data_IF_638390777510
#
_entry.id   IF_638390777510
#
_cell.length_a   1.000
_cell.length_b   1.000
_cell.length_c   1.000
_cell.angle_alpha   90.00
_cell.angle_beta   90.00
_cell.angle_gamma   90.00
#
_symmetry.space_group_name_H-M   'P 1'
#
loop_
_entity.id
_entity.type
_entity.pdbx_description
1 polymer ?
#
# COMPACT_ATOMS: atom_id res chain seq x y z
N UNK A 1 -4.82 31.89 -17.20
CA UNK A 1 -4.06 32.95 -17.82
C UNK A 1 -4.93 34.23 -18.18
N UNK A 2 -6.49 34.04 -18.53
CA UNK A 2 -7.64 35.39 -18.51
C UNK A 2 -7.69 35.90 -17.28
N UNK A 3 -8.13 35.50 -16.12
CA UNK A 3 -8.31 35.85 -15.14
C UNK A 3 -7.75 36.36 -14.45
N UNK A 4 -6.46 36.03 -14.81
CA UNK A 4 -5.31 37.12 -14.12
C UNK A 4 -4.87 38.43 -14.29
N UNK A 5 -5.20 39.07 -15.45
CA UNK A 5 -4.70 40.43 -15.61
C UNK A 5 -5.95 41.67 -14.90
N UNK A 6 -6.51 41.20 -14.04
CA UNK A 6 -7.16 42.43 -13.20
C UNK A 6 -6.61 42.33 -11.74
N UNK A 7 -5.93 40.96 -11.01
CA UNK A 7 -5.99 40.27 -9.62
C UNK A 7 -4.51 41.01 -9.27
N UNK A 8 -4.98 42.11 -8.24
CA UNK A 8 -4.02 42.33 -7.31
C UNK A 8 -2.94 41.05 -6.36
N UNK A 9 -1.99 42.11 -5.34
CA UNK A 9 -1.44 41.33 -4.88
C UNK A 9 -1.98 39.94 -4.18
N UNK A 10 -2.85 39.70 -3.50
CA UNK A 10 -4.20 39.57 -2.65
C UNK A 10 -3.95 38.00 -3.11
N UNK A 11 -4.20 38.10 -4.90
CA UNK A 11 -4.60 36.46 -5.76
C UNK A 11 -3.47 35.93 -5.81
N UNK A 12 -2.36 36.29 -6.21
CA UNK A 12 -0.67 35.46 -6.32
C UNK A 12 -0.63 35.17 -5.33
N UNK A 13 -0.90 36.28 -3.86
CA UNK A 13 -0.62 35.53 -2.55
C UNK A 13 -0.98 34.38 -2.15
N UNK A 14 -2.23 34.22 -2.52
CA UNK A 14 -3.35 32.82 -2.42
C UNK A 14 -2.80 31.83 -3.11
N UNK A 15 -2.64 32.46 -4.52
CA UNK A 15 -2.18 31.06 -4.92
C UNK A 15 -0.61 30.40 -4.85
N UNK A 16 0.27 31.50 -4.80
CA UNK A 16 0.99 30.66 -3.68
C UNK A 16 1.07 29.87 -2.69
N UNK A 17 0.19 30.51 -1.55
CA UNK A 17 -0.11 30.01 -0.05
C UNK A 17 -0.51 28.34 -0.91
N UNK A 18 -1.46 28.65 -1.95
CA UNK A 18 -2.08 27.32 -2.11
C UNK A 18 -0.89 26.43 -2.38
N UNK A 19 -0.27 26.82 -3.45
CA UNK A 19 0.94 26.08 -4.19
C UNK A 19 2.34 25.77 -2.95
N UNK A 20 2.36 26.23 -2.35
CA UNK A 20 3.36 26.04 -1.10
C UNK A 20 2.66 24.91 -0.03
N UNK A 21 1.23 25.04 0.41
CA UNK A 21 0.73 24.04 0.80
C UNK A 21 0.43 22.64 0.13
N UNK A 22 0.29 22.53 -1.43
CA UNK A 22 0.26 21.52 -2.51
C UNK A 22 1.75 21.43 -2.32
N UNK A 23 2.72 21.59 -2.11
CA UNK A 23 4.47 20.68 -2.02
C UNK A 23 5.02 21.63 -3.44
N UNK A 24 4.37 22.36 -4.13
CA UNK A 24 4.85 22.74 -5.66
C UNK A 24 5.72 23.86 -5.56
N UNK A 25 6.96 24.53 -5.09
CA UNK A 25 7.56 25.21 -4.64
C UNK A 25 8.71 26.10 -5.36
N UNK A 26 8.45 26.01 -7.00
CA UNK A 26 8.93 26.36 -7.85
C UNK A 26 8.08 27.35 -8.01
N UNK A 27 6.52 26.95 -8.16
CA UNK A 27 5.44 28.00 -8.90
C UNK A 27 4.76 28.44 -7.23
N UNK A 28 4.91 28.18 -6.38
CA UNK A 28 4.78 29.02 -4.72
C UNK A 28 5.73 30.24 -4.94
N UNK A 29 7.42 29.63 -5.48
CA UNK A 29 7.85 31.29 -5.28
C UNK A 29 7.52 31.86 -6.09
N UNK A 30 7.60 31.27 -7.17
CA UNK A 30 7.06 32.67 -8.35
C UNK A 30 6.12 33.38 -8.06
N UNK A 31 4.62 32.98 -7.27
CA UNK A 31 3.54 34.21 -7.21
C UNK A 31 3.90 34.54 -5.92
N UNK A 32 4.59 33.81 -5.13
CA UNK A 32 4.77 35.13 -3.64
C UNK A 32 5.76 35.91 -3.97
N UNK A 33 6.70 35.71 -4.72
CA UNK A 33 7.51 37.04 -5.40
C UNK A 33 6.60 38.44 -5.99
N UNK A 34 5.73 37.64 -7.05
CA UNK A 34 4.66 38.59 -7.83
C UNK A 34 3.65 39.24 -6.94
N UNK A 35 3.36 38.48 -5.81
CA UNK A 35 2.66 39.00 -4.33
C UNK A 35 3.16 40.09 -3.87
N UNK A 36 4.61 39.67 -3.59
CA UNK A 36 5.69 40.31 -2.73
C UNK A 36 6.07 42.06 -3.25
N UNK A 37 5.90 41.74 -4.76
CA UNK A 37 7.18 42.70 -5.75
C UNK A 37 5.61 44.07 -5.96
N UNK A 38 4.17 43.36 -5.80
CA UNK A 38 3.21 44.67 -5.89
C UNK A 38 2.67 45.43 -4.17
N UNK A 39 3.17 44.26 -3.36
CA UNK A 39 2.76 44.92 -1.55
C UNK A 39 4.25 44.48 -0.96
N UNK A 40 5.54 45.27 -1.17
CA UNK A 40 6.80 45.13 -0.36
C UNK A 40 6.19 45.32 1.45
N UNK A 41 5.39 45.72 1.66
CA UNK A 41 5.18 46.65 2.91
C UNK A 41 4.43 45.33 3.72
N UNK A 42 3.74 44.56 2.62
CA UNK A 42 3.22 42.79 3.86
C UNK A 42 4.24 42.27 4.14
N UNK A 43 3.93 42.17 5.89
CA UNK A 43 4.70 40.68 6.26
C UNK A 43 4.47 39.55 5.86
N UNK A 44 3.46 39.27 5.27
CA UNK A 44 3.28 37.46 4.71
C UNK A 44 3.76 36.88 4.09
N UNK A 45 4.41 37.86 2.74
CA UNK A 45 5.00 37.37 1.51
C UNK A 45 6.51 37.27 1.90
N UNK A 46 7.17 38.09 1.88
CA UNK A 46 8.75 37.84 2.73
C UNK A 46 8.51 36.47 3.99
N UNK A 47 7.72 36.70 4.84
CA UNK A 47 7.62 35.73 5.91
C UNK A 47 7.40 33.61 5.31
N UNK A 48 6.72 33.63 3.95
CA UNK A 48 5.95 31.96 3.82
C UNK A 48 7.46 32.30 2.59
N UNK A 49 8.15 32.88 1.48
CA UNK A 49 9.33 33.03 1.37
C UNK A 49 10.33 32.49 1.85
N UNK A 50 11.01 32.85 3.12
CA UNK A 50 11.66 32.15 4.24
C UNK A 50 11.54 30.84 4.53
N UNK A 51 9.87 30.85 4.56
CA UNK A 51 9.97 29.22 4.93
C UNK A 51 9.87 28.55 3.83
N UNK A 52 9.38 28.52 2.59
CA UNK A 52 9.77 27.93 1.53
C UNK A 52 11.05 27.80 1.15
N UNK A 53 12.32 28.39 1.55
CA UNK A 53 13.90 28.44 1.13
C UNK A 53 14.20 27.59 2.73
N UNK A 54 13.67 27.54 3.50
CA UNK A 54 14.58 26.76 4.60
C UNK A 54 13.59 25.52 4.63
N UNK A 55 12.71 25.12 4.16
CA UNK A 55 12.01 24.02 3.56
C UNK A 55 12.87 22.64 2.16
N UNK A 56 13.91 23.89 1.52
CA UNK A 56 13.83 23.46 0.71
C UNK A 56 15.91 23.15 0.97
N UNK A 57 16.62 23.74 2.21
CA UNK A 57 17.73 23.97 2.57
C UNK A 57 18.24 25.05 2.64
N UNK A 58 17.80 25.98 1.45
CA UNK A 58 18.57 26.66 1.19
C UNK A 58 18.67 28.12 2.26
N UNK A 59 19.30 27.69 3.44
CA UNK A 59 19.13 28.39 4.92
C UNK A 59 19.42 29.77 4.64
N UNK A 60 20.77 30.38 3.76
CA UNK A 60 21.24 31.70 3.55
C UNK A 60 19.91 32.70 2.65
N UNK A 61 18.95 32.06 2.45
CA UNK A 61 17.64 32.74 1.64
C UNK A 61 16.98 32.61 2.38
N UNK A 62 16.56 32.05 3.12
CA UNK A 62 15.74 31.72 4.40
C UNK A 62 15.94 32.64 5.51
N UNK A 63 17.10 32.79 5.69
CA UNK A 63 17.51 34.09 6.88
C UNK A 63 17.30 35.48 6.11
N UNK A 64 17.52 35.39 4.83
CA UNK A 64 17.57 36.67 4.09
C UNK A 64 15.90 37.36 3.64
N UNK A 65 15.26 36.84 3.80
CA UNK A 65 13.26 36.71 3.61
C UNK A 65 12.89 36.76 5.16
N UNK A 66 13.55 35.85 6.04
CA UNK A 66 13.12 36.44 7.19
C UNK A 66 13.58 37.49 8.04
N UNK A 67 14.93 38.17 7.41
CA UNK A 67 15.34 39.10 8.09
C UNK A 67 14.49 40.45 7.58
N UNK A 68 13.65 40.62 6.21
CA UNK A 68 12.83 41.26 5.46
C UNK A 68 11.25 41.20 6.26
N UNK A 69 10.88 40.35 6.92
CA UNK A 69 9.88 39.90 7.26
C UNK A 69 9.61 40.63 8.45
N UNK A 70 10.93 40.47 9.74
CA UNK A 70 11.16 40.87 10.72
C UNK A 70 11.40 42.25 10.67
N UNK A 71 12.15 43.28 9.72
CA UNK A 71 11.84 44.58 9.51
C UNK A 71 10.95 45.43 9.29
N UNK A 72 9.53 44.72 8.98
CA UNK A 72 8.22 45.03 8.75
C UNK A 72 7.35 44.90 9.93
N UNK A 73 7.80 43.65 10.41
CA UNK A 73 7.06 43.45 12.02
C UNK A 73 8.05 43.14 12.95
N UNK A 74 9.01 43.67 13.66
CA UNK A 74 9.94 43.80 14.43
C UNK A 74 9.59 42.33 16.13
N UNK A 75 8.75 42.75 16.28
CA UNK A 75 8.03 41.84 17.56
C UNK A 75 7.67 40.58 17.37
N UNK A 76 7.58 40.48 15.77
CA UNK A 76 6.92 38.74 15.72
C UNK A 76 7.43 37.79 16.01
N UNK A 77 7.08 36.86 17.37
CA UNK A 77 7.95 36.00 17.70
C UNK A 77 8.50 34.59 17.08
N UNK A 78 7.13 34.42 16.03
CA UNK A 78 7.46 33.49 15.55
C UNK A 78 8.63 33.63 14.10
N UNK A 79 8.86 34.80 13.87
CA UNK A 79 9.64 35.18 12.79
C UNK A 79 11.28 34.98 13.72
N UNK A 80 11.60 35.77 15.17
CA UNK A 80 12.48 35.68 15.81
C UNK A 80 13.28 34.65 15.91
N UNK A 81 12.21 33.29 16.35
CA UNK A 81 12.49 32.25 16.09
C UNK A 81 12.73 31.36 15.37
N UNK A 82 12.03 31.69 14.18
CA UNK A 82 12.69 31.04 12.79
C UNK A 82 13.81 31.20 12.10
N UNK A 83 14.48 33.00 12.73
CA UNK A 83 15.73 33.59 12.16
C UNK A 83 16.74 32.99 13.26
N UNK A 84 16.42 32.37 14.46
CA UNK A 84 17.28 31.90 15.09
C UNK A 84 17.31 30.36 15.18
N UNK A 85 16.45 29.65 14.68
CA UNK A 85 16.52 28.34 14.26
C UNK A 85 17.56 27.96 12.58
N UNK A 86 16.92 29.38 11.77
CA UNK A 86 17.79 29.09 10.60
C UNK A 86 19.55 29.23 10.97
N UNK A 87 19.66 30.48 11.62
CA UNK A 87 21.18 30.58 12.08
C UNK A 87 21.99 29.28 12.72
N UNK A 88 20.74 28.80 14.08
CA UNK A 88 21.59 27.30 14.17
C UNK A 88 21.50 26.02 13.18
N UNK A 89 20.88 26.18 12.40
CA UNK A 89 21.20 25.05 11.24
C UNK A 89 22.05 25.80 10.66
N UNK A 90 22.77 26.73 10.00
CA UNK A 90 23.76 27.14 9.45
C UNK A 90 25.24 26.92 10.19
N UNK A 91 25.02 26.00 11.43
CA UNK A 91 25.89 26.53 12.23
C UNK A 91 26.37 27.49 13.04
N UNK A 92 25.93 28.30 13.57
CA UNK A 92 26.35 30.18 13.94
C UNK A 92 25.30 30.40 15.10
N UNK A 93 25.39 29.88 16.00
CA UNK A 93 25.34 29.81 17.33
C UNK A 93 24.67 31.45 17.94
N UNK A 94 26.26 32.39 17.57
CA UNK A 94 26.31 33.61 18.34
C UNK A 94 26.00 34.34 17.36
N UNK A 95 25.52 33.96 16.50
CA UNK A 95 24.18 34.85 15.51
C UNK A 95 22.79 34.24 15.60
N UNK A 96 22.32 33.66 15.97
CA UNK A 96 20.82 32.77 16.70
C UNK A 96 21.05 33.82 18.17
N UNK A 97 21.63 33.54 19.27
CA UNK A 97 21.37 33.78 20.57
C UNK A 97 20.86 35.12 20.36
N UNK A 98 20.73 36.22 19.76
CA UNK A 98 20.39 37.84 19.53
C UNK A 98 19.02 37.42 19.75
N UNK A 99 18.07 36.58 18.41
CA UNK A 99 16.85 36.63 18.30
C UNK A 99 16.24 35.79 18.98
N UNK A 100 16.73 34.69 19.49
CA UNK A 100 15.73 33.96 20.46
C UNK A 100 15.86 35.08 22.15
N UNK A 101 16.82 35.49 22.33
CA UNK A 101 16.50 36.78 23.43
C UNK A 101 15.45 37.99 22.99
N UNK A 102 15.24 38.47 22.18
CA UNK A 102 15.02 39.06 21.60
C UNK A 102 13.36 38.37 21.44
N UNK A 103 12.87 37.19 21.25
CA UNK A 103 12.18 36.77 21.35
C UNK A 103 11.03 36.12 22.46
N UNK A 104 12.01 36.28 23.68
CA UNK A 104 12.25 36.08 24.92
C UNK A 104 12.13 37.66 25.58
N UNK A 105 12.16 38.84 25.15
CA UNK A 105 12.15 39.98 25.36
C UNK A 105 10.00 40.28 25.24
N UNK A 106 9.91 40.07 23.92
CA UNK A 106 8.82 39.80 23.47
C UNK A 106 7.67 39.34 24.10
N UNK A 107 8.00 37.86 24.47
CA UNK A 107 7.06 36.55 25.19
C UNK A 107 8.32 36.35 25.90
N UNK A 108 7.89 36.53 27.55
CA UNK A 108 9.03 35.71 28.18
C UNK A 108 8.38 34.61 29.02
N UNK A 109 7.48 34.12 28.62
CA UNK A 109 6.95 32.72 28.70
C UNK A 109 7.07 31.46 27.46
N UNK A 110 7.77 32.00 26.33
CA UNK A 110 8.01 30.86 25.09
C UNK A 110 9.10 30.66 25.03
N UNK A 111 8.57 28.98 24.64
CA UNK A 111 9.51 27.84 25.41
C UNK A 111 10.45 27.82 24.14
N UNK A 112 9.51 27.71 22.75
CA UNK A 112 10.38 27.75 21.59
C UNK A 112 11.62 28.49 21.33
N UNK A 113 11.22 30.25 22.41
CA UNK A 113 12.86 31.08 22.48
C UNK A 113 13.59 30.21 22.87
N UNK A 114 13.31 29.71 24.21
CA UNK A 114 14.04 29.17 25.55
C UNK A 114 14.78 27.67 25.10
N UNK A 115 13.92 27.12 24.16
CA UNK A 115 14.42 25.34 23.58
C UNK A 115 15.40 26.17 22.62
N UNK A 116 15.44 27.35 21.77
CA UNK A 116 16.70 27.84 20.75
C UNK A 116 17.75 28.24 21.57
N UNK A 117 17.36 28.87 22.86
CA UNK A 117 18.61 29.55 23.51
C UNK A 117 19.57 28.33 24.25
N UNK A 118 18.88 27.27 24.75
CA UNK A 118 19.26 25.77 25.49
C UNK A 118 20.21 25.09 23.84
N UNK A 119 19.64 24.62 22.68
CA UNK A 119 20.08 24.37 21.70
C UNK A 119 21.82 25.19 21.22
N UNK A 120 21.28 26.48 21.30
CA UNK A 120 22.65 27.63 21.58
C UNK A 120 23.49 27.44 22.55
N UNK A 121 23.32 27.33 23.82
CA UNK A 121 24.54 26.62 24.92
C UNK A 121 24.69 25.74 24.59
N UNK A 122 24.35 24.98 23.47
CA UNK A 122 24.66 23.41 23.87
C UNK A 122 25.87 23.46 22.30
N UNK A 123 25.48 23.97 21.42
CA UNK A 123 26.23 24.38 20.35
C UNK A 123 27.51 25.08 20.62
N UNK A 124 27.76 25.73 21.62
CA UNK A 124 28.85 26.52 22.62
C UNK A 124 29.46 25.69 23.43
N UNK A 125 29.11 24.58 23.83
CA UNK A 125 29.62 23.94 24.73
C UNK A 125 29.39 24.45 26.36
N UNK A 126 28.33 25.41 26.58
CA UNK A 126 28.04 26.27 27.72
C UNK A 126 26.65 24.79 28.30
N UNK A 127 27.48 23.68 28.79
CA UNK A 127 26.52 22.71 29.02
C UNK A 127 25.33 22.89 30.23
N UNK A 128 26.02 23.89 31.22
CA UNK A 128 25.02 24.15 32.47
C UNK A 128 24.40 25.24 32.04
N UNK A 129 24.01 25.91 31.18
CA UNK A 129 23.43 26.76 30.39
C UNK A 129 22.28 26.19 29.77
N UNK A 130 22.61 24.98 28.63
CA UNK A 130 21.85 24.67 27.99
C UNK A 130 21.13 23.18 29.63
N UNK A 131 21.62 22.84 29.96
CA UNK A 131 20.69 22.33 30.93
C UNK A 131 20.04 23.31 31.66
N UNK A 132 20.53 24.05 32.11
CA UNK A 132 19.14 25.14 33.21
C UNK A 132 17.99 25.17 32.38
N UNK A 133 18.38 25.75 30.74
CA UNK A 133 17.17 26.22 30.11
C UNK A 133 16.28 25.08 29.95
N UNK A 134 17.01 24.07 29.10
CA UNK A 134 15.79 23.16 28.58
C UNK A 134 15.32 22.05 30.56
N UNK A 135 16.05 22.11 31.42
CA UNK A 135 15.03 21.76 32.42
C UNK A 135 14.06 22.46 32.94
N UNK A 136 14.40 24.18 32.99
CA UNK A 136 12.95 24.93 32.84
C UNK A 136 12.12 24.55 31.86
N UNK A 137 12.52 24.20 31.01
CA UNK A 137 10.97 24.08 29.61
C UNK A 137 10.39 22.35 30.39
N UNK A 138 10.92 21.52 30.44
CA UNK A 138 10.59 20.37 31.41
C UNK A 138 9.78 20.52 32.35
N UNK A 139 9.79 21.52 33.11
CA UNK A 139 9.37 21.77 34.23
C UNK A 139 8.21 22.64 34.28
N UNK A 140 8.13 23.52 33.24
CA UNK A 140 6.82 24.31 32.47
C UNK A 140 6.11 23.01 31.79
N UNK A 141 6.52 22.49 31.07
CA UNK A 141 5.95 21.45 30.53
C UNK A 141 6.29 20.14 30.03
N UNK A 142 5.88 19.55 31.07
CA UNK A 142 6.84 17.96 30.69
C UNK A 142 5.92 17.17 29.70
N UNK A 143 5.40 17.74 28.90
CA UNK A 143 4.93 16.95 27.51
C UNK A 143 6.41 17.58 26.47
N UNK A 144 7.13 18.05 26.55
CA UNK A 144 7.81 19.41 25.94
C UNK A 144 9.02 18.02 25.61
N UNK A 145 8.43 17.14 24.69
CA UNK A 145 9.28 15.82 24.38
C UNK A 145 11.01 16.25 23.94
N UNK A 146 10.77 17.47 22.78
CA UNK A 146 11.83 17.89 22.03
C UNK A 146 12.57 17.99 22.97
N UNK A 147 13.17 18.40 24.19
CA UNK A 147 13.81 19.17 25.12
C UNK A 147 14.77 17.57 25.64
N UNK A 148 14.43 16.33 25.55
CA UNK A 148 15.19 15.17 26.23
C UNK A 148 16.42 15.33 25.60
N UNK A 149 16.60 15.29 24.24
CA UNK A 149 17.72 14.78 23.32
C UNK A 149 18.64 15.96 23.44
N UNK A 150 18.74 17.06 23.28
CA UNK A 150 19.39 18.61 23.69
C UNK A 150 19.65 18.23 25.09
N UNK A 151 18.76 18.42 26.04
CA UNK A 151 19.49 18.01 27.31
C UNK A 151 20.28 16.63 27.85
N UNK A 152 19.88 16.04 27.00
CA UNK A 152 21.09 14.45 27.21
C UNK A 152 22.30 14.48 26.75
N UNK A 153 22.34 15.34 25.43
CA UNK A 153 23.47 16.05 25.32
C UNK A 153 24.29 16.72 26.31
N UNK A 154 23.58 17.37 26.46
CA UNK A 154 24.10 18.43 27.32
C UNK A 154 24.85 17.90 28.95
N UNK A 155 24.17 16.88 29.35
CA UNK A 155 24.66 16.48 30.32
C UNK A 155 25.78 15.29 29.81
N UNK A 156 25.50 14.61 29.07
CA UNK A 156 26.70 14.09 28.57
C UNK A 156 27.78 15.01 28.15
N UNK A 157 27.95 15.83 28.05
CA UNK A 157 29.10 16.82 27.83
C UNK A 157 29.34 16.99 29.14
N UNK A 158 29.17 17.38 30.22
CA UNK A 158 29.24 17.51 31.21
C UNK A 158 29.68 15.87 32.20
N UNK A 159 30.12 15.12 31.72
CA UNK A 159 30.29 13.86 32.10
C UNK A 159 29.03 13.23 32.65
N UNK A 160 28.13 13.48 32.99
CA UNK A 160 26.84 12.86 34.13
C UNK A 160 25.92 12.04 33.14
N UNK A 161 27.03 10.64 32.86
CA UNK A 161 26.32 9.50 31.86
C UNK A 161 24.78 9.03 32.00
N UNK A 162 24.42 8.62 33.54
CA UNK A 162 23.50 8.17 33.76
C UNK A 162 22.39 9.16 33.49
N UNK A 163 22.18 10.62 33.94
CA UNK A 163 21.24 11.35 33.31
C UNK A 163 21.42 11.94 32.06
N UNK A 164 22.33 11.67 31.39
CA UNK A 164 22.06 11.71 29.84
C UNK A 164 21.29 10.33 29.14
N UNK A 165 21.65 9.09 29.78
CA UNK A 165 20.93 8.29 29.43
C UNK A 165 19.57 8.11 29.84
N UNK A 166 19.12 8.16 30.94
CA UNK A 166 17.68 8.08 31.32
C UNK A 166 16.74 9.46 30.02
N UNK A 167 17.53 10.87 29.66
CA UNK A 167 16.80 11.42 28.88
C UNK A 167 16.99 11.17 27.12
N UNK A 168 18.09 10.40 26.99
CA UNK A 168 18.71 9.99 25.53
C UNK A 168 17.14 8.12 25.27
N UNK A 169 17.05 8.12 26.56
CA UNK A 169 15.92 7.31 26.73
C UNK A 169 14.77 7.49 25.87
N UNK A 170 13.90 9.16 26.41
CA UNK A 170 12.90 9.26 26.26
C UNK A 170 13.05 10.32 24.84
N UNK A 171 13.99 10.36 23.96
CA UNK A 171 14.07 11.40 22.49
C UNK A 171 13.02 10.89 21.59
N UNK A 172 12.73 11.86 21.50
CA UNK A 172 11.46 11.63 20.26
C UNK A 172 12.23 12.66 19.09
N UNK A 173 11.93 12.46 17.48
CA UNK A 173 12.29 13.38 16.67
C UNK A 173 11.09 15.02 16.42
N UNK A 174 10.94 15.59 17.74
CA UNK A 174 10.30 16.78 17.80
C UNK A 174 10.95 17.74 18.03
N UNK A 175 10.15 18.41 17.12
CA UNK A 175 10.74 20.41 17.13
C UNK A 175 9.88 20.90 18.34
N UNK A 176 10.48 21.49 19.03
CA UNK A 176 9.84 22.81 19.78
C UNK A 176 9.60 24.35 18.64
N UNK A 177 8.80 24.33 18.13
CA UNK A 177 8.26 25.53 17.18
C UNK A 177 7.33 26.60 18.17
N UNK A 178 7.82 28.09 17.40
CA UNK A 178 7.00 28.78 18.22
C UNK A 178 5.75 28.64 17.76
N UNK A 179 4.41 29.25 18.43
CA UNK A 179 2.94 29.52 18.32
C UNK A 179 3.03 30.38 16.19
N UNK A 180 2.62 29.51 15.07
CA UNK A 180 2.80 30.83 14.16
C UNK A 180 1.53 30.75 13.23
N UNK A 181 0.95 31.33 13.61
CA UNK A 181 -0.65 31.50 12.84
C UNK A 181 -1.08 31.54 11.59
N UNK A 182 0.67 31.62 10.97
CA UNK A 182 0.10 31.76 9.48
C UNK A 182 0.43 30.57 8.77
N UNK A 183 1.53 29.51 9.73
CA UNK A 183 1.62 28.78 9.25
C UNK A 183 0.66 27.36 9.51
N UNK A 184 -0.36 28.06 10.69
CA UNK A 184 -1.02 27.03 11.25
C UNK A 184 -2.50 27.41 9.80
N UNK A 185 -2.72 28.33 9.52
CA UNK A 185 -3.79 28.82 8.27
C UNK A 185 -2.96 28.16 6.96
N UNK A 186 -2.07 28.61 6.79
CA UNK A 186 -1.63 27.50 5.52
C UNK A 186 -1.55 25.96 5.49
N UNK A 187 -1.40 25.29 6.47
CA UNK A 187 -1.74 23.47 6.94
C UNK A 187 -3.20 24.16 6.86
N UNK A 188 -4.03 24.40 7.44
CA UNK A 188 -5.57 24.67 6.82
C UNK A 188 -6.26 24.62 5.75
N UNK A 189 -5.41 25.21 4.97
CA UNK A 189 -5.71 25.95 3.39
C UNK A 189 -5.66 24.51 2.26
N UNK A 190 -5.65 22.97 3.26
CA UNK A 190 -4.99 21.88 3.02
C UNK A 190 -5.63 20.82 3.65
N UNK A 191 -6.22 20.99 4.84
CA UNK A 191 -6.97 20.39 5.78
C UNK A 191 -7.96 20.40 5.37
N UNK A 192 -8.76 19.52 4.58
CA UNK A 192 -9.87 18.92 3.17
C UNK A 192 -9.91 17.93 3.02
N UNK A 193 -11.07 17.31 3.10
CA UNK A 193 -11.10 15.31 2.81
C UNK A 193 -10.19 15.48 1.53
N UNK A 194 -10.48 16.22 0.74
CA UNK A 194 -9.95 16.18 -0.53
C UNK A 194 -8.66 15.82 -0.82
N UNK A 195 -7.56 16.62 0.11
CA UNK A 195 -6.28 16.95 0.04
C UNK A 195 -5.42 15.58 0.61
N UNK A 196 -6.53 15.80 1.89
CA UNK A 196 -5.93 14.31 2.68
C UNK A 196 -6.37 13.07 1.66
N UNK A 197 -6.88 13.13 0.74
CA UNK A 197 -7.29 11.79 0.07
C UNK A 197 -5.83 11.66 -1.24
N UNK A 198 -5.57 13.30 -1.99
CA UNK A 198 -4.77 13.02 -2.75
C UNK A 198 -3.06 12.41 -1.96
N UNK A 199 -3.38 13.20 -0.87
CA UNK A 199 -1.86 12.79 0.01
C UNK A 199 -1.82 11.44 0.29
N UNK A 200 -2.85 10.85 0.54
CA UNK A 200 -3.29 9.37 1.00
C UNK A 200 -2.91 8.27 -0.48
N UNK A 201 -3.40 8.65 -1.37
CA UNK A 201 -2.78 7.97 -2.59
C UNK A 201 -2.00 8.45 -3.02
N UNK A 202 -1.25 9.50 -3.31
CA UNK A 202 0.78 9.12 -3.51
C UNK A 202 1.04 8.45 -2.21
N UNK A 203 0.61 8.71 -1.11
CA UNK A 203 1.32 7.69 -0.44
C UNK A 203 1.28 5.73 -0.60
N UNK A 204 -0.13 5.62 -0.86
CA UNK A 204 -0.24 4.25 -1.56
C UNK A 204 0.44 4.60 -2.51
N UNK A 205 0.84 4.96 -3.49
CA UNK A 205 1.79 4.76 -5.11
C UNK A 205 2.71 4.69 -4.31
N UNK A 206 3.54 4.83 -3.17
CA UNK A 206 5.22 4.61 -3.20
C UNK A 206 4.78 3.29 -1.97
N UNK A 207 3.86 2.84 -1.64
CA UNK A 207 3.99 1.69 -0.43
C UNK A 207 4.07 1.76 0.30
N UNK A 208 3.33 3.18 1.02
CA UNK A 208 3.33 3.68 2.56
C UNK A 208 2.23 3.76 3.29
N UNK A 209 1.72 2.57 2.87
CA UNK A 209 0.39 1.94 3.98
C UNK A 209 -0.13 2.62 4.64
N UNK A 210 1.27 2.92 5.63
CA UNK A 210 0.72 3.49 7.07
C UNK A 210 0.44 4.92 6.80
N UNK A 211 1.89 5.91 6.38
CA UNK A 211 1.21 7.16 6.17
C UNK A 211 -0.31 7.39 5.13
N UNK A 212 -0.51 6.36 4.36
CA UNK A 212 -1.87 6.33 3.34
C UNK A 212 -3.04 6.43 4.67
N UNK A 213 -2.80 5.27 4.99
CA UNK A 213 -3.83 4.89 6.24
C UNK A 213 -4.42 6.28 7.07
N UNK A 214 -3.40 6.91 7.39
CA UNK A 214 -3.71 7.98 8.55
C UNK A 214 -4.08 9.36 7.47
N UNK A 215 -3.62 9.63 6.29
CA UNK A 215 -4.19 10.89 5.75
C UNK A 215 -5.49 10.70 5.41
N UNK A 216 -5.92 9.19 5.31
CA UNK A 216 -7.32 8.83 4.91
C UNK A 216 -8.03 8.84 5.89
N UNK A 217 -7.22 8.47 7.34
CA UNK A 217 -8.25 8.36 8.95
C UNK A 217 -8.38 10.35 9.30
N UNK A 218 -7.67 11.19 8.49
CA UNK A 218 -7.38 12.61 8.76
C UNK A 218 -8.61 13.19 7.89
N UNK A 219 -8.73 12.16 7.04
CA UNK A 219 -9.99 13.08 5.89
C UNK A 219 -11.53 13.04 6.07
N UNK A 220 -11.04 11.37 7.10
CA UNK A 220 -12.68 11.08 7.72
C UNK A 220 -12.91 12.12 8.85
N UNK A 221 -12.12 12.21 9.67
CA UNK A 221 -12.10 13.04 10.62
C UNK A 221 -13.14 14.30 10.15
N UNK A 222 -12.75 15.01 9.02
CA UNK A 222 -13.47 16.36 8.32
C UNK A 222 -14.65 15.85 8.27
N UNK A 223 -14.97 14.76 7.48
CA UNK A 223 -16.26 13.81 6.42
C UNK A 223 -16.65 12.62 7.21
N UNK A 224 -17.22 12.38 8.58
CA UNK A 224 -16.89 10.83 8.68
C UNK A 224 -17.83 9.74 7.44
N UNK A 225 -19.02 10.61 7.27
CA UNK A 225 -19.84 9.52 6.05
C UNK A 225 -19.33 10.01 4.84
N UNK A 226 -17.71 10.30 4.31
CA UNK A 226 -17.32 9.67 3.23
C UNK A 226 -16.70 8.22 2.97
N UNK A 227 -18.11 7.76 2.29
CA UNK A 227 -17.84 6.19 1.45
C UNK A 227 -16.17 6.32 1.15
N UNK A 228 -15.72 7.04 -0.01
CA UNK A 228 -14.67 6.72 -0.79
C UNK A 228 -13.23 7.01 0.08
N UNK A 229 -13.48 7.73 0.81
CA UNK A 229 -11.95 7.77 2.13
C UNK A 229 -12.54 6.22 3.07
N UNK A 230 -13.19 6.20 3.69
CA UNK A 230 -13.14 5.29 4.47
C UNK A 230 -13.01 3.88 3.52
N UNK A 231 -13.66 3.75 2.11
CA UNK A 231 -13.43 2.23 1.42
C UNK A 231 -11.28 2.66 1.09
N UNK A 232 -10.67 3.77 0.88
CA UNK A 232 -9.59 3.91 1.27
C UNK A 232 -8.88 3.47 2.44
N UNK A 233 -9.11 3.78 3.34
CA UNK A 233 -8.79 2.91 4.80
C UNK A 233 -9.05 1.57 4.94
N UNK A 234 -9.79 1.10 4.03
CA UNK A 234 -9.70 -0.61 4.19
C UNK A 234 -8.90 -1.19 3.27
N UNK A 235 -8.61 -0.22 1.95
CA UNK A 235 -7.49 -0.49 1.25
C UNK A 235 -5.96 -0.62 1.43
N UNK A 236 -5.80 0.76 2.64
CA UNK A 236 -4.79 0.74 3.09
C UNK A 236 -4.61 -0.78 4.01
N UNK A 237 -5.23 -0.99 5.28
CA UNK A 237 -5.23 -2.08 6.08
C UNK A 237 -5.08 -3.10 5.16
N UNK A 238 -5.84 -3.39 4.10
CA UNK A 238 -5.77 -5.10 3.19
C UNK A 238 -4.59 -4.63 3.34
N UNK A 239 -3.87 -4.23 2.56
CA UNK A 239 -1.92 -3.85 2.10
C UNK A 239 -1.10 -4.07 2.82
N UNK A 240 -1.33 -3.39 4.43
CA UNK A 240 -0.70 -4.10 5.55
C UNK A 240 -0.68 -5.37 6.33
N UNK A 241 -1.60 -6.03 5.39
CA UNK A 241 -2.25 -8.11 5.55
C UNK A 241 -3.53 -7.65 7.18
N UNK A 242 -3.70 -6.36 7.62
CA UNK A 242 -4.76 -6.51 8.64
C UNK A 242 -6.13 -6.52 7.90
N UNK A 243 -6.52 -8.27 7.39
CA UNK A 243 -7.38 -8.25 6.51
C UNK A 243 -8.89 -7.76 7.54
N UNK A 244 -9.10 -8.44 9.07
CA UNK A 244 -9.92 -8.07 9.71
C UNK A 244 -10.48 -6.43 9.86
N UNK A 245 -9.51 -5.67 10.32
CA UNK A 245 -9.78 -4.21 10.06
C UNK A 245 -10.31 -3.62 8.88
N UNK A 246 -9.54 -4.39 7.89
CA UNK A 246 -9.92 -3.82 6.07
C UNK A 246 -12.14 -3.94 6.22
N UNK A 247 -11.99 -5.65 6.47
CA UNK A 247 -12.95 -5.93 6.21
C UNK A 247 -14.46 -5.31 6.88
N UNK A 248 -14.00 -4.75 8.44
CA UNK A 248 -14.65 -4.13 9.11
C UNK A 248 -15.17 -2.59 8.59
N UNK A 249 -14.09 -1.86 8.01
CA UNK A 249 -14.35 -0.77 7.09
C UNK A 249 -14.82 -0.62 5.65
N UNK A 250 -14.75 -1.72 4.96
CA UNK A 250 -15.62 -1.91 3.97
C UNK A 250 -17.37 -2.23 4.23
N UNK A 251 -17.02 -3.47 5.43
CA UNK A 251 -18.81 -3.78 5.73
C UNK A 251 -19.28 -1.98 6.79
N UNK A 252 -18.81 -1.31 7.12
CA UNK A 252 -19.65 0.24 7.07
C UNK A 252 -19.64 1.18 5.76
N UNK A 253 -18.63 1.03 4.85
CA UNK A 253 -18.88 1.34 3.23
C UNK A 253 -20.11 0.70 2.96
N UNK A 254 -20.71 -0.15 3.30
CA UNK A 254 -21.93 -0.92 2.36
C UNK A 254 -22.81 -0.71 2.97
N UNK A 255 -22.82 -0.57 4.97
CA UNK A 255 -23.94 -0.15 5.54
C UNK A 255 -24.62 1.24 5.38
N UNK A 256 -23.52 2.32 4.95
CA UNK A 256 -23.91 3.52 4.65
C UNK A 256 -23.93 3.99 3.92
N UNK A 257 -23.61 3.12 2.46
CA UNK A 257 -23.42 3.63 1.43
C UNK A 257 -23.42 2.07 0.64
N UNK A 258 -24.94 1.49 0.32
CA UNK A 258 -25.44 -0.25 -0.16
C UNK A 258 -24.73 -0.30 -1.40
N UNK A 259 -24.64 0.90 -2.23
CA UNK A 259 -24.46 1.05 -3.55
C UNK A 259 -23.34 1.40 -4.38
N UNK A 260 -22.16 1.42 -3.24
CA UNK A 260 -21.19 1.24 -3.42
C UNK A 260 -20.01 0.60 -4.29
N UNK A 261 -20.07 -0.05 -5.40
CA UNK A 261 -19.57 -1.22 -5.67
C UNK A 261 -18.23 -1.72 -5.07
N UNK A 262 -16.74 -0.95 -5.49
CA UNK A 262 -15.74 -0.77 -4.49
C UNK A 262 -15.91 -1.77 -3.63
N UNK A 263 -16.24 -1.37 -2.60
CA UNK A 263 -16.42 -2.05 -1.18
C UNK A 263 -17.19 -3.73 -1.38
N UNK A 264 -18.20 -3.51 -2.26
CA UNK A 264 -18.38 -4.74 -2.13
C UNK A 264 -17.66 -6.27 -2.94
N UNK A 265 -16.64 -5.38 -3.73
CA UNK A 265 -15.72 -5.99 -4.67
C UNK A 265 -14.41 -6.63 -3.67
N UNK A 266 -14.10 -5.53 -3.03
CA UNK A 266 -13.48 -5.75 -1.83
C UNK A 266 -13.67 -6.93 -0.70
N UNK A 267 -14.97 -7.01 -0.03
CA UNK A 267 -15.11 -7.83 0.74
C UNK A 267 -15.17 -9.06 -0.11
N UNK A 268 -15.76 -9.08 -1.18
CA UNK A 268 -15.65 -10.42 -2.00
C UNK A 268 -14.25 -11.25 -2.21
N UNK A 269 -13.33 -10.23 -2.31
CA UNK A 269 -11.95 -10.38 -2.43
C UNK A 269 -11.22 -11.10 -1.31
N UNK A 270 -11.61 -10.82 0.20
CA UNK A 270 -11.39 -10.99 0.92
C UNK A 270 -11.95 -12.77 1.45
N UNK A 271 -13.36 -12.70 1.51
CA UNK A 271 -14.16 -13.77 1.74
C UNK A 271 -13.88 -15.38 0.17
N UNK A 272 -13.43 -14.54 -0.73
CA UNK A 272 -12.73 -15.66 -1.44
C UNK A 272 -11.58 -15.80 -1.45
N UNK A 273 -10.92 -15.37 -1.04
CA UNK A 273 -9.13 -15.57 -0.19
C UNK A 273 -9.10 -16.27 1.02
N UNK A 274 -10.17 -16.03 2.03
CA UNK A 274 -10.37 -16.89 3.11
C UNK A 274 -11.50 -18.35 2.97
N UNK A 275 -11.91 -18.71 1.47
CA UNK A 275 -12.61 -19.92 1.00
C UNK A 275 -13.64 -20.08 0.84
N UNK A 276 -14.31 -19.08 1.49
CA UNK A 276 -15.60 -18.37 1.64
C UNK A 276 -16.80 -18.31 0.53
N UNK A 277 -16.42 -19.14 -0.23
CA UNK A 277 -16.46 -18.65 -1.94
C UNK A 277 -18.17 -18.50 -2.18
N UNK A 278 -18.80 -19.01 -1.28
CA UNK A 278 -20.63 -18.90 -1.65
C UNK A 278 -21.11 -17.60 -1.00
N UNK A 279 -20.29 -16.29 -0.16
CA UNK A 279 -20.38 -15.65 0.62
C UNK A 279 -20.02 -14.30 -0.47
N UNK A 280 -18.89 -15.06 -1.13
CA UNK A 280 -17.89 -13.85 -1.85
C UNK A 280 -18.70 -13.70 -3.09
N UNK A 281 -19.72 -14.95 -3.73
CA UNK A 281 -20.23 -14.93 -4.92
C UNK A 281 -21.59 -13.79 -4.74
N UNK A 282 -22.33 -13.59 -3.51
CA UNK A 282 -23.22 -12.68 -3.22
C UNK A 282 -22.81 -11.24 -3.29
N UNK A 283 -21.34 -10.78 -2.99
CA UNK A 283 -20.85 -10.02 -3.10
C UNK A 283 -19.84 -9.64 -4.44
N UNK A 284 -20.02 -10.06 -5.48
CA UNK A 284 -19.34 -9.77 -6.51
C UNK A 284 -20.78 -9.87 -7.09
N UNK A 285 -21.81 -10.58 -6.95
CA UNK A 285 -22.98 -10.22 -7.63
C UNK A 285 -23.35 -8.66 -7.34
N UNK A 286 -23.66 -8.26 -6.21
CA UNK A 286 -23.51 -6.61 -5.92
C UNK A 286 -22.96 -5.51 -6.08
N UNK A 287 -21.30 -6.36 -6.70
CA UNK A 287 -20.60 -5.47 -7.53
C UNK A 287 -21.28 -5.43 -8.59
N UNK A 288 -21.41 -6.20 -9.30
CA UNK A 288 -21.69 -6.45 -10.95
C UNK A 288 -23.94 -5.56 -11.06
N UNK A 289 -24.03 -5.66 -9.95
CA UNK A 289 -25.57 -5.12 -10.21
C UNK A 289 -25.15 -3.50 -10.57
N UNK A 290 -24.18 -2.85 -9.77
CA UNK A 290 -23.72 -1.19 -10.00
C UNK A 290 -22.85 -1.02 -11.05
N UNK A 291 -21.82 -2.40 -11.62
CA UNK A 291 -20.91 -2.08 -12.50
C UNK A 291 -21.27 -3.29 -13.40
N UNK A 292 -22.16 -3.58 -14.29
CA UNK A 292 -22.62 -4.63 -14.83
C UNK A 292 -21.13 -4.98 -15.64
N UNK A 293 -20.32 -3.88 -16.27
CA UNK A 293 -19.31 -3.92 -17.65
C UNK A 293 -17.75 -4.61 -16.55
N UNK A 294 -17.64 -4.76 -15.70
CA UNK A 294 -16.90 -4.87 -14.56
C UNK A 294 -16.45 -6.18 -14.97
N UNK A 295 -15.32 -6.60 -15.37
CA UNK A 295 -14.48 -7.70 -16.27
C UNK A 295 -14.40 -8.70 -15.37
N UNK A 296 -13.55 -7.96 -14.19
CA UNK A 296 -12.53 -8.50 -13.26
C UNK A 296 -13.40 -9.21 -12.03
N UNK A 297 -14.72 -8.50 -11.76
CA UNK A 297 -15.53 -8.98 -10.76
C UNK A 297 -16.22 -9.63 -11.28
N UNK A 298 -16.52 -9.68 -12.62
CA UNK A 298 -16.94 -11.27 -13.14
C UNK A 298 -16.52 -12.43 -13.11
N UNK A 299 -14.75 -12.47 -13.85
CA UNK A 299 -14.24 -13.43 -13.35
C UNK A 299 -14.02 -14.11 -12.18
N UNK A 300 -14.06 -12.90 -10.99
CA UNK A 300 -13.47 -13.02 -9.74
C UNK A 300 -15.45 -14.21 -9.55
N UNK A 301 -16.64 -13.84 -9.77
CA UNK A 301 -17.56 -14.17 -9.53
C UNK A 301 -17.24 -16.11 -10.49
N UNK A 302 -17.00 -15.69 -11.60
CA UNK A 302 -17.08 -17.31 -12.10
C UNK A 302 -16.08 -18.08 -11.22
N UNK A 303 -14.98 -17.48 -11.08
CA UNK A 303 -13.97 -18.68 -9.96
C UNK A 303 -14.97 -18.93 -8.83
N UNK A 304 -15.86 -17.96 -7.77
CA UNK A 304 -16.09 -18.02 -6.70
C UNK A 304 -17.26 -19.18 -6.82
N UNK A 305 -17.81 -18.89 -7.82
CA UNK A 305 -19.32 -19.80 -8.15
C UNK A 305 -18.56 -21.41 -8.73
N UNK A 306 -17.55 -21.06 -9.34
CA UNK A 306 -16.75 -22.57 -9.50
C UNK A 306 -16.70 -23.33 -8.18
N UNK A 307 -16.09 -22.61 -7.04
CA UNK A 307 -15.32 -23.08 -6.51
C UNK A 307 -16.76 -23.76 -4.86
N UNK A 308 -17.59 -22.67 -5.13
CA UNK A 308 -18.89 -22.75 -4.34
C UNK A 308 -20.09 -24.12 -4.88
N UNK A 309 -19.51 -24.86 -6.04
CA UNK A 309 -19.56 -25.86 -6.68
C UNK A 309 -21.05 -25.71 -7.22
N UNK A 310 -20.99 -24.57 -8.38
CA UNK A 310 -22.27 -23.99 -9.24
C UNK A 310 -21.09 -24.23 -10.59
N UNK A 311 -20.47 -25.24 -11.05
CA UNK A 311 -20.16 -24.83 -12.57
C UNK A 311 -20.67 -24.77 -13.58
N UNK A 312 -21.92 -24.83 -13.91
CA UNK A 312 -22.62 -24.56 -14.97
C UNK A 312 -22.91 -22.96 -15.02
N UNK A 313 -23.59 -22.23 -13.69
CA UNK A 313 -23.09 -20.68 -13.43
C UNK A 313 -21.55 -19.94 -13.85
N UNK A 314 -20.89 -20.82 -13.82
CA UNK A 314 -19.60 -20.44 -13.20
C UNK A 314 -18.94 -19.91 -14.69
N UNK A 315 -19.66 -21.47 -15.39
CA UNK A 315 -18.95 -21.26 -17.33
C UNK A 315 -20.09 -20.30 -18.06
N UNK A 316 -21.25 -19.79 -18.17
CA UNK A 316 -21.70 -18.57 -18.64
C UNK A 316 -20.71 -17.03 -17.94
N UNK A 317 -20.39 -17.20 -17.28
CA UNK A 317 -19.62 -15.98 -16.76
C UNK A 317 -18.18 -16.17 -17.50
N UNK A 318 -17.55 -17.11 -17.44
CA UNK A 318 -16.16 -17.31 -17.79
C UNK A 318 -16.85 -17.08 -19.27
N UNK A 319 -17.73 -17.15 -20.35
CA UNK A 319 -17.72 -17.35 -21.79
C UNK A 319 -18.28 -15.83 -21.97
N UNK A 320 -18.86 -14.74 -20.62
CA UNK A 320 -18.90 -13.92 -21.21
C UNK A 320 -17.76 -12.85 -20.97
N UNK A 321 -16.75 -12.94 -20.09
CA UNK A 321 -15.37 -12.89 -19.73
C UNK A 321 -14.66 -12.44 -20.79
N UNK A 322 -14.78 -13.90 -21.35
CA UNK A 322 -13.85 -14.58 -22.65
C UNK A 322 -14.62 -13.18 -23.78
N UNK A 323 -15.63 -12.96 -23.89
CA UNK A 323 -16.25 -12.42 -24.79
C UNK A 323 -16.09 -10.91 -24.77
N UNK A 324 -15.86 -10.02 -24.03
CA UNK A 324 -15.15 -9.13 -23.94
C UNK A 324 -13.51 -8.67 -23.67
N UNK A 325 -13.19 -9.85 -23.60
CA UNK A 325 -11.30 -10.13 -23.66
C UNK A 325 -10.92 -11.61 -24.04
N UNK A 326 -10.64 -12.11 -24.82
CA UNK A 326 -10.62 -13.31 -25.35
C UNK A 326 -9.11 -13.90 -24.68
N UNK A 327 -7.76 -12.93 -23.96
CA UNK A 327 -6.86 -13.06 -23.65
C UNK A 327 -6.62 -13.15 -22.86
N UNK A 328 -7.57 -13.32 -21.34
CA UNK A 328 -7.69 -13.84 -19.87
C UNK A 328 -7.69 -15.12 -19.99
N UNK A 329 -6.04 -15.27 -19.97
CA UNK A 329 -5.69 -16.32 -19.31
C UNK A 329 -6.30 -17.84 -18.46
N UNK A 330 -6.59 -16.97 -16.80
CA UNK A 330 -7.70 -17.30 -16.10
C UNK A 330 -8.92 -17.39 -16.22
N UNK A 331 -9.58 -17.11 -17.15
CA UNK A 331 -10.91 -17.37 -17.73
C UNK A 331 -10.69 -18.11 -18.75
N UNK A 332 -9.71 -18.46 -19.44
CA UNK A 332 -9.80 -19.89 -20.33
C UNK A 332 -9.74 -20.78 -19.66
N UNK A 333 -8.43 -20.83 -18.70
CA UNK A 333 -8.25 -22.13 -17.67
C UNK A 333 -10.06 -22.31 -16.63
N UNK A 334 -10.27 -21.13 -16.51
CA UNK A 334 -11.34 -21.45 -15.64
C UNK A 334 -12.61 -21.74 -16.01
N UNK A 335 -13.00 -21.34 -17.39
CA UNK A 335 -13.83 -22.06 -18.32
C UNK A 335 -14.12 -23.55 -18.51
N UNK A 336 -12.33 -24.25 -18.77
CA UNK A 336 -12.19 -25.38 -19.01
C UNK A 336 -12.76 -26.22 -17.63
N UNK A 337 -11.98 -25.62 -16.66
CA UNK A 337 -12.05 -26.18 -15.38
C UNK A 337 -13.47 -26.73 -14.84
N UNK A 338 -14.60 -25.85 -15.09
CA UNK A 338 -15.88 -25.39 -15.43
C UNK A 338 -16.38 -26.88 -15.93
N UNK A 339 -15.68 -26.74 -16.96
CA UNK A 339 -16.07 -28.00 -18.11
C UNK A 339 -15.86 -29.49 -17.52
N UNK A 340 -14.86 -29.43 -16.95
CA UNK A 340 -14.42 -30.43 -15.58
C UNK A 340 -14.96 -31.21 -15.11
N UNK A 341 -15.68 -30.30 -14.21
CA UNK A 341 -16.13 -30.48 -12.74
C UNK A 341 -17.74 -30.92 -13.80
N UNK A 342 -18.32 -30.56 -14.99
CA UNK A 342 -19.77 -30.58 -15.82
C UNK A 342 -19.39 -32.18 -16.29
N UNK A 343 -18.12 -32.75 -15.68
CA UNK A 343 -17.55 -34.14 -16.68
C UNK A 343 -17.71 -34.06 -18.25
N UNK A 344 -17.66 -32.62 -18.86
CA UNK A 344 -17.65 -32.48 -20.12
C UNK A 344 -16.38 -32.53 -20.98
N UNK A 345 -15.98 -33.61 -20.65
CA UNK A 345 -14.34 -33.73 -20.81
C UNK A 345 -14.06 -33.60 -22.44
N UNK A 346 -14.69 -33.94 -23.74
CA UNK A 346 -14.51 -33.71 -24.43
C UNK A 346 -14.53 -31.76 -25.04
N UNK A 347 -15.52 -31.26 -24.28
CA UNK A 347 -15.37 -29.97 -24.40
C UNK A 347 -14.18 -29.02 -23.43
N UNK A 348 -13.87 -29.43 -22.79
CA UNK A 348 -12.80 -29.18 -21.87
C UNK A 348 -11.40 -29.35 -22.97
N UNK A 349 -10.78 -30.16 -23.34
CA UNK A 349 -10.00 -31.04 -24.11
C UNK A 349 -10.37 -30.20 -25.14
N UNK A 350 -11.16 -29.39 -25.96
CA UNK A 350 -11.09 -28.88 -27.28
C UNK A 350 -10.91 -27.13 -26.51
N UNK A 351 -10.92 -26.89 -25.36
CA UNK A 351 -11.14 -25.49 -25.12
C UNK A 351 -10.03 -25.45 -24.55
N UNK A 352 -8.87 -26.24 -24.15
CA UNK A 352 -7.55 -26.58 -23.55
C UNK A 352 -6.23 -26.66 -25.01
N UNK A 353 -6.78 -27.27 -25.82
CA UNK A 353 -6.21 -27.09 -27.11
C UNK A 353 -6.31 -25.93 -28.16
N UNK A 354 -7.43 -25.21 -28.15
CA UNK A 354 -7.38 -23.39 -28.66
C UNK A 354 -6.75 -22.92 -27.91
N UNK A 355 -6.71 -22.96 -26.23
CA UNK A 355 -5.58 -22.05 -25.45
C UNK A 355 -4.33 -22.44 -25.82
N UNK A 356 -3.88 -23.36 -25.70
CA UNK A 356 -2.33 -23.41 -26.17
C UNK A 356 -2.15 -23.05 -27.22
N UNK A 357 -2.45 -23.19 -28.47
CA UNK A 357 -2.61 -22.53 -29.83
C UNK A 357 -2.58 -20.88 -29.61
N UNK A 358 -2.94 -20.27 -28.67
CA UNK A 358 -2.71 -19.30 -28.18
C UNK A 358 -2.16 -18.52 -27.08
N UNK A 359 -1.95 -19.38 -26.18
CA UNK A 359 -0.64 -18.87 -25.41
C UNK A 359 0.43 -20.63 -24.94
N UNK A 360 1.46 -20.86 -25.72
CA UNK A 360 1.79 -22.02 -26.22
C UNK A 360 2.85 -22.00 -25.24
N UNK A 361 3.46 -20.74 -24.21
CA UNK A 361 4.57 -21.04 -23.25
C UNK A 361 3.69 -20.88 -22.03
N UNK A 362 2.11 -20.97 -21.77
CA UNK A 362 1.26 -20.96 -21.05
C UNK A 362 1.20 -22.76 -20.06
N UNK A 363 2.18 -23.47 -19.48
CA UNK A 363 2.17 -24.75 -19.03
C UNK A 363 1.32 -25.24 -18.60
N UNK A 364 0.19 -24.49 -17.68
CA UNK A 364 -1.11 -25.16 -17.08
C UNK A 364 -2.54 -25.42 -18.20
N UNK A 365 -2.59 -24.72 -19.27
CA UNK A 365 -3.30 -25.38 -20.50
C UNK A 365 -2.65 -27.53 -20.97
N UNK A 366 -1.37 -27.08 -20.98
CA UNK A 366 -0.61 -28.47 -21.68
C UNK A 366 -0.75 -29.26 -20.76
N UNK A 367 -0.34 -28.85 -19.37
CA UNK A 367 -0.29 -30.35 -18.49
C UNK A 367 -2.21 -30.06 -17.83
N UNK A 368 -2.71 -29.18 -17.99
CA UNK A 368 -4.16 -29.94 -18.08
C UNK A 368 -5.09 -30.93 -18.85
N UNK A 369 -4.73 -30.50 -20.25
CA UNK A 369 -5.04 -31.13 -21.39
C UNK A 369 -4.51 -32.77 -21.26
N UNK A 370 -3.02 -32.72 -20.33
CA UNK A 370 -2.27 -34.46 -21.09
C UNK A 370 -3.33 -35.13 -19.77
N UNK A 371 -3.53 -34.52 -18.29
CA UNK A 371 -4.46 -35.09 -17.45
C UNK A 371 -5.50 -35.58 -17.98
N UNK A 372 -6.36 -34.47 -18.14
CA UNK A 372 -7.58 -35.16 -19.28
C UNK A 372 -7.47 -36.00 -20.36
N UNK A 373 -6.68 -36.33 -21.31
CA UNK A 373 -6.13 -37.23 -22.12
C UNK A 373 -5.67 -38.07 -21.22
N UNK A 374 -5.47 -38.81 -20.32
CA UNK A 374 -5.25 -40.07 -19.94
C UNK A 374 -6.01 -40.28 -19.08
N UNK A 375 -6.49 -39.77 -17.82
CA UNK A 375 -7.95 -40.13 -16.96
C UNK A 375 -8.92 -39.61 -17.84
N UNK A 376 -9.64 -39.42 -18.60
CA UNK A 376 -10.91 -39.20 -19.02
C UNK A 376 -11.62 -40.71 -19.13
N UNK A 377 -12.79 -40.58 -18.28
CA UNK A 377 -13.75 -41.57 -18.12
C UNK A 377 -14.05 -42.68 -20.01
N UNK A 378 -14.26 -41.20 -20.78
CA UNK A 378 -15.01 -41.85 -22.22
C UNK A 378 -13.79 -42.00 -22.75
N UNK A 379 -13.48 -42.99 -23.48
CA UNK A 379 -12.26 -43.67 -24.21
C UNK A 379 -12.10 -42.48 -25.26
N UNK A 380 -13.05 -42.29 -25.86
CA UNK A 380 -12.83 -41.36 -27.45
C UNK A 380 -12.64 -39.93 -27.07
N UNK A 381 -12.11 -39.61 -25.53
CA UNK A 381 -11.22 -38.58 -24.85
C UNK A 381 -9.36 -38.94 -24.79
N UNK A 382 -9.69 -40.03 -24.51
CA UNK A 382 -8.14 -40.38 -24.19
C UNK A 382 -7.50 -40.67 -25.54
N UNK A 383 -6.15 -39.82 -25.05
CA UNK A 383 -5.15 -40.27 -26.07
C UNK A 383 -3.71 -40.25 -25.45
N UNK A 384 -2.75 -41.38 -24.78
CA UNK A 384 -1.70 -41.51 -23.96
C UNK A 384 -0.60 -41.07 -24.80
N UNK A 385 -0.50 -41.65 -25.78
CA UNK A 385 0.62 -41.20 -26.78
C UNK A 385 0.89 -39.17 -27.03
N UNK A 386 -0.36 -38.41 -27.49
CA UNK A 386 -0.33 -37.46 -27.00
C UNK A 386 0.39 -36.66 -26.02
N UNK A 387 -0.37 -37.43 -24.88
CA UNK A 387 -0.32 -36.70 -23.56
C UNK A 387 1.20 -37.05 -23.19
N UNK A 388 1.72 -38.19 -23.82
CA UNK A 388 2.97 -38.30 -23.16
C UNK A 388 4.26 -37.80 -23.86
N UNK A 389 3.93 -37.27 -25.20
CA UNK A 389 4.46 -36.18 -25.78
C UNK A 389 4.51 -34.81 -25.14
N UNK A 390 3.20 -34.78 -24.42
CA UNK A 390 3.01 -33.31 -23.30
C UNK A 390 3.75 -33.55 -22.22
N UNK A 391 3.85 -34.17 -21.52
CA UNK A 391 4.69 -34.32 -20.88
C UNK A 391 6.19 -34.65 -20.66
N UNK A 392 6.75 -35.17 -21.29
CA UNK A 392 8.05 -35.40 -21.64
C UNK A 392 8.86 -34.04 -21.83
N UNK A 393 7.81 -32.87 -22.50
CA UNK A 393 8.54 -31.50 -22.46
C UNK A 393 7.73 -30.91 -21.16
N UNK A 394 7.00 -31.07 -20.57
CA UNK A 394 6.79 -30.26 -19.42
C UNK A 394 7.74 -30.63 -18.19
N UNK A 395 7.83 -32.08 -18.20
CA UNK A 395 8.59 -32.25 -17.00
C UNK A 395 10.02 -31.54 -17.08
N UNK A 396 10.83 -31.48 -18.39
CA UNK A 396 11.74 -30.77 -18.49
C UNK A 396 11.94 -29.34 -17.67
N UNK A 397 10.86 -28.64 -17.74
CA UNK A 397 10.59 -27.50 -16.90
C UNK A 397 9.87 -27.60 -15.41
N UNK A 398 9.31 -28.53 -15.50
CA UNK A 398 8.17 -28.24 -14.12
C UNK A 398 8.66 -29.68 -13.89
N UNK A 399 9.60 -29.46 -12.44
CA UNK A 399 9.85 -30.57 -11.56
C UNK A 399 8.80 -30.61 -10.45
N UNK A 400 7.62 -30.64 -11.03
CA UNK A 400 6.42 -30.63 -9.59
C UNK A 400 5.89 -31.80 -9.24
N UNK A 401 5.41 -32.30 -8.24
CA UNK A 401 4.36 -33.74 -7.72
C UNK A 401 3.42 -33.47 -9.09
N UNK A 402 2.52 -32.42 -8.90
CA UNK A 402 1.39 -32.92 -10.04
C UNK A 402 2.03 -33.05 -11.39
N UNK A 403 3.08 -32.30 -12.15
CA UNK A 403 3.94 -33.01 -13.27
C UNK A 403 3.80 -34.52 -12.79
N UNK A 404 5.12 -34.84 -12.03
CA UNK A 404 4.92 -36.30 -11.78
C UNK A 404 3.44 -37.04 -11.76
N UNK A 405 3.04 -36.62 -11.35
CA UNK A 405 1.76 -37.78 -10.75
C UNK A 405 0.96 -37.72 -12.12
N UNK A 406 0.93 -36.78 -13.30
CA UNK A 406 0.29 -36.62 -14.20
C UNK A 406 1.35 -37.88 -15.45
N UNK A 407 2.55 -37.67 -15.34
CA UNK A 407 3.42 -38.57 -15.98
C UNK A 407 2.89 -40.20 -15.57
N UNK A 408 3.17 -40.28 -14.29
CA UNK A 408 3.09 -41.72 -14.30
C UNK A 408 1.35 -42.24 -14.35
N UNK A 409 0.48 -41.38 -14.22
CA UNK A 409 -0.77 -42.03 -15.16
C UNK A 409 -0.64 -41.91 -16.46
N UNK A 410 0.06 -41.17 -17.30
CA UNK A 410 0.28 -41.13 -18.87
C UNK A 410 0.75 -42.83 -18.73
N UNK A 411 1.74 -42.75 -18.49
CA UNK A 411 2.73 -44.67 -18.54
C UNK A 411 1.66 -45.30 -17.90
N UNK A 412 0.73 -45.54 -16.78
CA UNK A 412 -0.13 -46.42 -16.70
C UNK A 412 -1.40 -46.49 -17.94
N UNK A 413 -1.72 -45.47 -18.54
CA UNK A 413 -2.50 -45.30 -19.77
C UNK A 413 -1.84 -46.33 -21.21
N UNK A 414 -1.13 -45.84 -20.95
CA UNK A 414 0.37 -46.72 -21.72
C UNK A 414 0.46 -48.12 -21.68
N UNK A 415 -0.45 -48.41 -20.52
CA UNK A 415 0.42 -49.76 -20.00
C UNK A 415 1.61 -49.96 -18.99
N UNK A 416 2.31 -48.97 -19.09
CA UNK A 416 3.81 -49.17 -18.80
C UNK A 416 3.76 -48.82 -17.12
N UNK A 417 3.05 -49.73 -16.48
CA UNK A 417 3.01 -49.85 -15.25
C UNK A 417 4.43 -49.90 -14.39
N UNK A 418 5.29 -50.60 -14.78
CA UNK A 418 6.84 -50.68 -13.78
C UNK A 418 7.06 -49.01 -13.82
N UNK A 419 7.14 -48.61 -14.85
CA UNK A 419 7.55 -47.13 -14.82
C UNK A 419 6.91 -46.20 -13.61
N UNK A 420 5.57 -46.63 -13.77
CA UNK A 420 4.63 -45.27 -12.79
C UNK A 420 4.61 -45.44 -12.36
N UNK A 421 4.63 -47.47 -11.43
CA UNK A 421 4.96 -47.62 -10.19
C UNK A 421 6.20 -46.85 -9.83
N UNK A 422 7.49 -46.75 -10.18
CA UNK A 422 8.81 -46.08 -9.77
C UNK A 422 8.53 -44.63 -9.68
N UNK A 423 8.26 -43.78 -10.70
CA UNK A 423 7.55 -42.67 -10.45
C UNK A 423 6.67 -42.44 -9.26
N UNK A 424 5.48 -43.52 -9.07
CA UNK A 424 4.86 -42.83 -7.71
C UNK A 424 5.69 -43.20 -6.72
N UNK A 425 6.31 -43.85 -6.29
CA UNK A 425 7.11 -44.42 -4.81
C UNK A 425 7.96 -42.86 -4.64
N UNK A 426 8.55 -42.58 -6.01
CA UNK A 426 9.45 -41.30 -5.62
C UNK A 426 8.55 -40.32 -5.13
N UNK A 427 7.37 -40.28 -5.69
CA UNK A 427 6.60 -38.73 -5.14
C UNK A 427 5.97 -39.12 -4.03
N UNK A 428 5.73 -40.33 -3.62
CA UNK A 428 5.39 -40.31 -2.28
C UNK A 428 6.74 -40.21 -1.13
N UNK A 429 7.95 -40.45 -1.89
CA UNK A 429 9.20 -40.39 -0.77
C UNK A 429 9.04 -39.14 -0.73
N UNK A 430 9.17 -38.07 -1.82
CA UNK A 430 9.43 -36.76 -1.82
C UNK A 430 8.03 -36.00 -0.82
N UNK A 431 6.61 -36.49 -0.99
CA UNK A 431 5.44 -35.83 -0.23
C UNK A 431 5.18 -36.08 1.22
N UNK A 432 6.25 -37.29 1.89
CA UNK A 432 6.32 -37.56 2.78
C UNK A 432 7.22 -36.39 3.57
N UNK A 433 8.53 -36.46 2.66
CA UNK A 433 9.67 -35.57 3.14
C UNK A 433 9.32 -33.54 3.18
N UNK A 434 8.26 -33.77 2.75
CA UNK A 434 7.65 -32.14 2.89
C UNK A 434 6.53 -31.71 3.56
N UNK A 435 6.32 -33.03 4.40
CA UNK A 435 5.03 -32.95 5.31
C UNK A 435 3.28 -33.02 4.65
N UNK A 436 3.15 -33.55 3.23
CA UNK A 436 2.20 -33.46 2.16
C UNK A 436 1.53 -34.58 2.45
N UNK A 437 0.56 -34.84 3.45
CA UNK A 437 -0.21 -35.96 4.16
C UNK A 437 -1.08 -36.29 3.03
N UNK A 438 -2.29 -35.80 2.89
CA UNK A 438 -3.13 -34.96 1.61
C UNK A 438 -2.82 -35.53 0.29
N UNK A 439 -1.71 -35.20 0.21
CA UNK A 439 -1.14 -35.47 -1.34
C UNK A 439 -0.42 -37.00 -1.26
N UNK A 440 0.33 -37.18 -0.15
CA UNK A 440 0.69 -38.65 -0.16
C UNK A 440 -0.17 -39.82 -0.38
N UNK A 441 -1.16 -39.58 0.48
CA UNK A 441 -2.15 -40.42 0.63
C UNK A 441 -2.88 -40.31 -1.17
N UNK A 442 -3.38 -39.66 -1.60
CA UNK A 442 -3.95 -39.56 -2.69
C UNK A 442 -2.85 -40.61 -3.95
N UNK A 443 -1.43 -40.29 -3.61
CA UNK A 443 -0.45 -40.72 -4.49
C UNK A 443 -0.22 -42.20 -3.99
N UNK A 444 -0.13 -42.46 -2.76
CA UNK A 444 -0.86 -44.29 -2.40
C UNK A 444 -1.88 -44.63 -3.28
N UNK A 445 -2.71 -44.19 -3.03
CA UNK A 445 -4.10 -44.69 -3.65
C UNK A 445 -4.11 -45.11 -5.48
N UNK A 446 -3.33 -44.24 -5.67
CA UNK A 446 -2.54 -44.12 -7.06
C UNK A 446 -1.67 -45.20 -7.59
N UNK A 447 -0.79 -45.85 -6.71
CA UNK A 447 0.43 -46.85 -6.24
C UNK A 447 -0.74 -47.74 -6.39
N UNK A 448 -1.53 -48.36 -5.54
CA UNK A 448 -1.67 -49.56 -5.41
C UNK A 448 -2.90 -49.73 -6.85
N UNK A 449 -3.23 -49.09 -7.42
CA UNK A 449 -4.15 -48.87 -8.84
C UNK A 449 -3.15 -49.18 -9.34
N UNK A 450 -2.03 -48.87 -9.72
CA UNK A 450 -0.99 -49.17 -10.81
C UNK A 450 0.03 -50.67 -10.47
N UNK A 451 -0.08 -51.06 -9.21
CA UNK A 451 -0.03 -52.09 -8.50
C UNK A 451 -0.77 -53.93 -9.35
N UNK A 452 -1.62 -53.35 -9.61
CA UNK A 452 -2.81 -53.95 -9.79
C UNK A 452 -3.25 -53.95 -11.51
N UNK A 453 -2.30 -53.18 -12.18
CA UNK A 453 -2.30 -52.45 -13.48
C UNK A 453 -3.65 -52.00 -14.09
N UNK A 454 -3.98 -51.15 -13.50
CA UNK A 454 -5.64 -50.54 -13.26
C UNK A 454 -5.08 -48.95 -13.70
N UNK A 455 -5.04 -48.35 -14.61
CA UNK A 455 -5.01 -46.79 -14.28
C UNK A 455 -5.95 -45.95 -13.79
N UNK A 456 -5.93 -44.59 -13.58
CA UNK A 456 -6.64 -43.59 -12.99
C UNK A 456 -7.83 -43.27 -14.21
N UNK A 457 -9.05 -43.10 -13.96
CA UNK A 457 -10.29 -42.59 -14.60
C UNK A 457 -10.56 -41.81 -14.70
N UNK A 458 -10.34 -40.93 -13.47
CA UNK A 458 -10.69 -39.70 -13.18
C UNK A 458 -9.58 -38.53 -13.00
N UNK A 459 -9.77 -37.34 -13.73
CA UNK A 459 -8.20 -36.77 -14.13
C UNK A 459 -8.42 -35.60 -13.02
N UNK A 460 -9.42 -35.51 -11.79
CA UNK A 460 -9.32 -34.62 -11.02
C UNK A 460 -10.17 -35.71 -9.70
N UNK A 461 -10.41 -35.66 -8.45
CA UNK A 461 -11.47 -36.03 -7.24
C UNK A 461 -12.15 -34.68 -7.66
N UNK A 462 -13.42 -34.75 -7.17
CA UNK A 462 -14.34 -33.64 -7.22
C UNK A 462 -14.34 -32.41 -6.50
N UNK A 463 -13.60 -32.89 -5.27
CA UNK A 463 -13.26 -31.51 -5.03
C UNK A 463 -11.57 -31.08 -5.00
N UNK A 464 -10.82 -31.50 -6.33
CA UNK A 464 -9.65 -31.55 -6.02
C UNK A 464 -9.48 -31.16 -7.54
N UNK A 465 -10.30 -30.03 -8.14
CA UNK A 465 -10.46 -29.72 -9.73
C UNK A 465 -9.85 -28.05 -9.35
N UNK A 466 -8.57 -28.06 -10.03
CA UNK A 466 -7.92 -26.67 -9.41
C UNK A 466 -8.79 -25.29 -9.81
#
# INVERSE_FOLDING_TARGET
TALMAEDGAGTYGALGMILMAAKVPDLAESCLREAWSREPAQFQWPYYLGHLHRDDGAMEQAAAFFSLARDIQPDDVAVLVWLGDVYLAMGRPSRARPFFEDALTVEADSLSARFGLGRTALLEADFERAVSLLEEILARDPTAVAAHYPLGMAYRGMGETGRAERHLEQRQDAGLGPHDPLMIELDALLDSPRAHETRGVAALDRGDWNEAADHFRRGLALEPDHAALRHRVGTALYMMGDHVGALAEFERVVKTSPNYPGAHYSIGVILQTDGRHSEAVERFLATLRYQPTDGDARLRLAVSLRRAGDPEEALRHYETVLGMDSNIVDARFGEAMALVQLQRYADARDRLVAAMDVFPEQTIFSHALARILVAAPDANVRDGERALMIMERLVQTEQTIDAGETMAMTLAELGRYGEAVDIQRQLISASLGAGLSDITRRLDMNLQRYLRSVPVRVPWPADGVP
#
